data_IF_439979866631
#
_entry.id   IF_439979866631
#
_cell.length_a   1.000
_cell.length_b   1.000
_cell.length_c   1.000
_cell.angle_alpha   90.00
_cell.angle_beta   90.00
_cell.angle_gamma   90.00
#
_symmetry.space_group_name_H-M   'P 1'
#
loop_
_entity.id
_entity.type
_entity.pdbx_description
1 polymer ?
#
# COMPACT_ATOMS: atom_id res chain seq x y z
N UNK A 1 17.07 -5.83 16.76
CA UNK A 1 18.08 -5.85 15.99
C UNK A 1 18.15 -5.53 14.32
N UNK A 2 17.55 -6.79 13.61
CA UNK A 2 17.53 -6.39 12.02
C UNK A 2 16.75 -5.21 11.60
N UNK A 3 15.16 -5.69 12.19
CA UNK A 3 14.05 -4.97 12.01
C UNK A 3 14.74 -2.99 11.77
N UNK A 4 15.37 -2.96 12.75
CA UNK A 4 15.79 -1.10 13.08
C UNK A 4 16.97 -0.81 12.19
N UNK A 5 17.57 -1.71 11.78
CA UNK A 5 19.10 -1.62 10.59
C UNK A 5 18.42 -1.68 9.26
N UNK A 6 17.45 -2.20 9.11
CA UNK A 6 16.87 -2.25 7.99
C UNK A 6 16.04 -1.20 7.65
N UNK A 7 15.16 -0.79 8.84
CA UNK A 7 14.77 0.57 8.52
C UNK A 7 15.51 1.58 8.06
N UNK A 8 16.47 2.12 9.08
CA UNK A 8 17.50 3.00 9.35
C UNK A 8 18.19 2.69 7.68
N UNK A 9 18.63 1.40 7.24
CA UNK A 9 19.63 1.41 5.67
C UNK A 9 18.17 1.92 4.57
N UNK A 10 17.34 1.75 4.73
CA UNK A 10 16.09 1.93 3.46
C UNK A 10 16.14 3.61 3.88
N UNK A 11 15.67 4.12 5.01
CA UNK A 11 15.35 5.57 5.32
C UNK A 11 16.58 6.16 4.74
N UNK A 12 18.04 5.81 4.77
CA UNK A 12 19.32 6.76 4.38
C UNK A 12 19.44 6.38 2.98
N UNK A 13 19.01 5.60 2.23
CA UNK A 13 19.38 5.40 0.64
C UNK A 13 18.06 5.99 0.39
N UNK A 14 17.07 6.29 0.58
CA UNK A 14 15.66 6.94 -0.17
C UNK A 14 15.41 8.42 0.45
N UNK A 15 16.47 8.87 1.44
CA UNK A 15 16.62 10.31 1.86
C UNK A 15 18.04 10.78 2.30
N UNK A 16 18.80 10.73 1.57
CA UNK A 16 20.01 10.96 1.88
C UNK A 16 20.28 12.59 2.21
N UNK A 17 19.34 13.34 1.88
CA UNK A 17 19.68 14.61 2.30
C UNK A 17 18.86 15.02 4.08
N UNK A 18 18.02 14.30 4.10
CA UNK A 18 17.00 14.82 5.23
C UNK A 18 16.80 13.91 6.38
N UNK A 19 17.78 12.94 6.69
CA UNK A 19 17.21 11.78 7.32
C UNK A 19 16.95 12.42 8.96
N UNK A 20 18.10 13.18 9.37
CA UNK A 20 17.88 14.55 10.34
C UNK A 20 16.87 15.12 11.20
N UNK A 21 16.30 15.59 9.84
CA UNK A 21 14.71 16.19 10.11
C UNK A 21 13.90 15.39 10.53
N UNK A 22 14.13 14.47 10.03
CA UNK A 22 12.44 13.49 10.37
C UNK A 22 12.56 12.49 11.67
N UNK A 23 13.92 12.60 11.68
CA UNK A 23 13.98 11.83 13.27
C UNK A 23 13.86 12.70 14.58
N UNK A 24 14.31 13.58 14.22
CA UNK A 24 13.65 15.06 15.74
C UNK A 24 12.25 14.81 15.84
N UNK A 25 11.32 15.21 14.71
CA UNK A 25 9.85 15.50 14.98
C UNK A 25 9.11 14.43 15.85
N UNK A 26 9.48 15.23 17.18
CA UNK A 26 7.77 15.49 17.88
C UNK A 26 7.50 16.92 18.68
N UNK A 27 6.92 17.70 17.47
CA UNK A 27 6.40 18.66 18.26
C UNK A 27 6.88 19.97 18.54
N UNK A 28 6.88 21.11 18.00
CA UNK A 28 6.92 22.34 17.95
C UNK A 28 8.90 22.45 17.72
N UNK A 29 8.86 23.01 16.40
CA UNK A 29 10.30 23.41 15.65
C UNK A 29 10.22 24.70 16.47
N UNK A 30 11.03 24.45 18.06
CA UNK A 30 11.38 25.49 18.70
C UNK A 30 12.90 25.59 18.03
N UNK A 31 12.93 26.45 16.90
CA UNK A 31 14.88 26.77 16.36
C UNK A 31 14.82 27.66 17.23
N UNK A 32 15.23 27.52 18.53
CA UNK A 32 15.79 28.59 19.62
C UNK A 32 16.86 28.11 20.70
N UNK A 33 18.07 27.47 19.66
CA UNK A 33 19.27 27.42 20.50
C UNK A 33 20.26 28.36 19.22
N UNK A 34 20.61 29.42 19.50
CA UNK A 34 21.70 30.79 18.71
C UNK A 34 22.93 29.13 18.42
N UNK A 35 23.01 28.40 18.99
CA UNK A 35 24.28 27.69 19.20
C UNK A 35 24.40 26.58 18.11
N UNK A 36 23.30 26.44 17.72
CA UNK A 36 23.64 24.80 16.83
C UNK A 36 23.64 23.44 17.65
N UNK A 37 23.17 23.46 19.00
CA UNK A 37 23.95 22.22 19.52
C UNK A 37 22.40 21.17 19.59
N UNK A 38 21.90 20.51 19.14
CA UNK A 38 21.10 19.71 19.15
C UNK A 38 20.23 19.20 20.80
N UNK A 39 19.34 18.94 21.36
CA UNK A 39 18.31 18.70 22.26
C UNK A 39 18.88 17.66 22.99
N UNK A 40 19.78 17.37 23.63
CA UNK A 40 19.91 16.07 24.22
C UNK A 40 19.59 14.35 24.21
N UNK A 41 18.12 14.74 24.23
CA UNK A 41 17.33 13.39 23.99
C UNK A 41 16.94 13.51 22.37
N UNK A 42 17.48 14.00 21.84
CA UNK A 42 17.08 14.17 19.92
C UNK A 42 18.39 13.20 19.52
N UNK A 43 19.36 14.01 20.00
CA UNK A 43 20.96 13.80 19.83
C UNK A 43 20.69 11.93 20.30
N UNK A 44 20.38 11.08 20.81
CA UNK A 44 20.54 9.99 20.98
C UNK A 44 19.76 9.46 20.35
N UNK A 45 18.72 9.62 19.98
CA UNK A 45 18.09 9.24 18.73
C UNK A 45 19.13 9.16 17.00
N UNK A 46 19.55 10.30 17.08
CA UNK A 46 20.15 10.64 16.05
C UNK A 46 21.80 9.55 15.87
N UNK A 47 22.06 9.31 17.24
CA UNK A 47 23.41 8.84 17.40
C UNK A 47 22.75 7.12 17.02
N UNK A 48 21.70 6.85 17.77
CA UNK A 48 21.19 5.64 17.25
C UNK A 48 21.35 5.23 15.78
N UNK A 49 20.34 6.52 14.97
CA UNK A 49 20.17 5.93 13.48
C UNK A 49 21.38 6.07 12.93
N UNK A 50 22.44 6.57 12.93
CA UNK A 50 23.55 6.49 12.11
C UNK A 50 24.37 5.63 12.73
N UNK A 51 24.49 4.82 13.80
CA UNK A 51 25.58 3.55 14.09
C UNK A 51 24.41 2.44 13.49
N UNK A 52 22.83 2.62 13.76
CA UNK A 52 22.73 1.45 12.87
C UNK A 52 22.47 1.40 11.35
N UNK A 53 22.61 2.47 10.49
CA UNK A 53 22.64 2.85 9.53
C UNK A 53 24.11 2.57 8.65
N UNK A 54 24.96 2.92 9.63
CA UNK A 54 26.75 2.36 9.22
C UNK A 54 26.87 1.14 9.17
N UNK A 55 26.54 0.34 10.35
CA UNK A 55 26.41 -0.94 10.36
C UNK A 55 27.59 -1.00 11.90
N UNK A 56 27.74 0.06 12.40
CA UNK A 56 28.72 0.42 13.64
C UNK A 56 27.94 -0.54 15.11
N UNK A 57 26.63 -0.68 14.92
CA UNK A 57 25.97 -1.31 16.02
C UNK A 57 25.09 -2.42 15.55
N UNK A 58 25.55 -3.56 15.86
CA UNK A 58 24.84 -5.42 15.46
C UNK A 58 23.85 -5.72 16.20
N UNK A 59 24.43 -5.31 18.04
CA UNK A 59 23.14 -6.33 19.15
C UNK A 59 22.61 -5.34 19.79
N UNK A 60 22.10 -5.82 20.68
CA UNK A 60 21.38 -4.75 21.39
C UNK A 60 21.94 -4.33 22.49
N UNK A 61 23.22 -5.08 22.91
CA UNK A 61 23.71 -4.39 23.92
C UNK A 61 24.73 -3.24 23.80
N UNK A 62 25.61 -3.22 22.27
CA UNK A 62 26.06 -2.32 21.68
C UNK A 62 25.46 -1.09 21.72
N UNK A 63 23.91 -0.94 21.03
CA UNK A 63 23.51 0.40 21.09
C UNK A 63 22.71 0.47 22.07
N UNK A 64 22.68 -0.27 23.31
CA UNK A 64 22.46 -0.08 24.84
C UNK A 64 22.94 1.32 25.03
N UNK A 65 24.74 0.52 25.26
CA UNK A 65 25.80 0.96 25.67
C UNK A 65 26.11 2.23 25.00
N UNK A 66 25.79 2.43 23.44
CA UNK A 66 26.16 3.68 22.40
C UNK A 66 25.06 4.24 23.34
N UNK A 67 24.15 4.27 23.42
CA UNK A 67 23.27 5.46 23.85
C UNK A 67 22.95 5.36 25.44
N UNK A 68 23.30 4.92 26.18
CA UNK A 68 23.51 4.58 27.89
C UNK A 68 24.41 4.41 27.86
N UNK A 69 25.64 5.20 28.16
CA UNK A 69 27.03 4.87 28.66
C UNK A 69 27.14 4.45 30.04
N UNK A 70 26.64 5.62 30.78
CA UNK A 70 26.42 5.41 32.02
C UNK A 70 25.53 4.50 32.91
N UNK A 71 25.06 3.49 31.50
CA UNK A 71 24.10 2.24 32.33
C UNK A 71 22.26 3.11 32.07
N UNK A 72 21.49 1.91 32.01
CA UNK A 72 20.22 2.43 32.21
C UNK A 72 19.67 1.08 32.76
N UNK A 73 18.21 1.65 33.07
CA UNK A 73 17.46 0.32 33.62
C UNK A 73 16.48 -0.27 32.03
N UNK A 74 16.15 -1.32 31.98
CA UNK A 74 15.52 -2.46 31.12
C UNK A 74 14.34 -1.74 30.71
N UNK A 75 13.58 -1.08 31.43
CA UNK A 75 12.43 -0.28 31.26
C UNK A 75 12.42 0.75 30.42
N UNK A 76 13.54 1.62 31.15
CA UNK A 76 14.26 3.05 30.19
C UNK A 76 14.28 2.83 28.85
N UNK A 77 15.08 1.34 28.62
CA UNK A 77 16.01 1.46 27.49
C UNK A 77 15.15 0.63 26.12
N UNK A 78 14.03 -0.27 26.77
CA UNK A 78 12.72 -0.84 25.96
C UNK A 78 11.97 0.47 25.65
N UNK A 79 11.85 1.44 26.05
CA UNK A 79 11.08 2.31 26.09
C UNK A 79 12.11 3.48 24.51
N UNK A 80 12.92 3.60 24.47
CA UNK A 80 13.36 4.65 24.06
C UNK A 80 14.01 3.51 22.64
N UNK A 81 13.90 2.50 22.67
CA UNK A 81 13.85 1.09 21.38
C UNK A 81 12.37 1.81 20.77
N UNK A 82 11.47 1.06 21.30
CA UNK A 82 10.15 1.64 20.88
C UNK A 82 9.79 2.97 20.21
N UNK A 83 10.43 3.78 20.86
CA UNK A 83 10.20 5.01 20.70
C UNK A 83 10.90 5.15 19.36
N UNK A 84 12.35 4.60 18.89
CA UNK A 84 13.12 4.61 17.95
C UNK A 84 12.00 4.38 16.81
N UNK A 85 11.97 2.77 17.18
CA UNK A 85 11.09 2.18 15.47
C UNK A 85 9.99 3.22 15.71
N UNK A 86 9.44 3.88 16.22
CA UNK A 86 8.04 4.43 15.93
C UNK A 86 8.37 5.69 15.25
N UNK A 87 9.53 6.35 15.24
CA UNK A 87 9.99 7.31 14.53
C UNK A 87 10.88 6.94 13.01
N UNK A 88 11.21 5.52 13.51
CA UNK A 88 12.01 5.34 11.87
C UNK A 88 10.71 4.93 10.99
N UNK A 89 9.72 3.88 11.95
CA UNK A 89 8.55 3.83 11.14
C UNK A 89 7.63 5.02 10.30
N UNK A 90 7.45 6.20 11.36
CA UNK A 90 6.97 7.14 10.59
C UNK A 90 7.70 8.07 9.43
N UNK A 91 8.96 7.66 9.10
CA UNK A 91 10.03 8.65 8.63
C UNK A 91 9.75 7.97 7.21
N UNK A 92 9.30 6.66 7.08
CA UNK A 92 8.79 5.66 5.86
C UNK A 92 7.98 6.35 5.04
N UNK A 93 6.81 7.19 6.03
CA UNK A 93 5.75 7.56 5.07
C UNK A 93 6.03 9.22 4.56
N UNK A 94 7.60 9.45 4.44
CA UNK A 94 7.58 10.27 4.30
C UNK A 94 8.76 10.10 2.51
N UNK A 95 8.66 8.90 2.91
CA UNK A 95 9.76 8.60 1.65
C UNK A 95 8.47 8.66 0.33
N UNK A 96 9.44 9.07 -0.83
CA UNK A 96 8.65 9.29 -1.67
C UNK A 96 8.75 8.01 -2.52
N UNK A 97 7.74 7.50 -3.49
CA UNK A 97 8.21 6.01 -4.63
C UNK A 97 8.51 6.36 -5.64
N UNK A 98 9.37 5.88 -5.95
CA UNK A 98 10.28 6.48 -7.61
C UNK A 98 9.01 4.97 -8.34
N UNK A 99 8.51 5.56 -9.37
CA UNK A 99 7.87 4.81 -10.17
C UNK A 99 8.80 3.96 -10.52
N UNK A 100 10.00 4.12 -10.95
CA UNK A 100 11.10 3.32 -11.90
C UNK A 100 11.43 2.16 -11.27
N UNK A 101 11.44 2.25 -9.77
CA UNK A 101 11.77 0.82 -8.68
C UNK A 101 10.66 -0.05 -8.26
N UNK A 102 9.73 0.15 -8.50
CA UNK A 102 8.64 -0.33 -8.48
C UNK A 102 7.44 -0.39 -10.00
N UNK A 103 6.50 -1.27 -9.26
CA UNK A 103 5.38 -1.48 -10.82
C UNK A 103 4.52 -0.10 -10.68
N UNK A 104 4.11 0.28 -11.54
CA UNK A 104 3.43 1.66 -11.87
C UNK A 104 1.79 1.66 -10.61
N UNK A 105 1.36 -0.10 -10.49
CA UNK A 105 0.63 0.23 -9.63
C UNK A 105 0.82 0.03 -8.17
N UNK A 106 1.74 -0.57 -7.61
CA UNK A 106 2.40 -0.71 -6.55
C UNK A 106 2.45 0.68 -5.94
N UNK A 107 2.95 1.43 -7.09
CA UNK A 107 3.44 3.04 -6.88
C UNK A 107 2.26 4.03 -6.64
N UNK A 108 0.91 4.01 -7.34
CA UNK A 108 0.09 4.88 -7.28
C UNK A 108 -0.70 4.11 -5.89
N UNK A 109 -0.89 2.97 -5.48
CA UNK A 109 -1.36 2.50 -4.22
C UNK A 109 -0.74 3.42 -3.31
N UNK A 110 0.82 2.76 -3.20
CA UNK A 110 1.31 4.07 -2.48
C UNK A 110 0.82 5.58 -2.33
N UNK A 111 1.31 6.09 -3.40
CA UNK A 111 0.77 7.29 -3.56
C UNK A 111 -0.77 7.65 -3.07
N UNK A 112 -1.62 6.91 -3.24
CA UNK A 112 -3.24 7.09 -2.72
C UNK A 112 -3.19 6.95 -1.08
N UNK A 113 -2.41 6.15 -1.12
CA UNK A 113 -1.91 5.63 0.92
C UNK A 113 -2.27 6.92 1.30
N UNK A 114 -0.83 7.51 0.99
CA UNK A 114 -0.57 9.04 1.24
C UNK A 114 -1.08 9.94 1.78
N UNK A 115 -2.24 9.86 0.26
CA UNK A 115 -3.23 11.35 0.26
C UNK A 115 -4.34 11.18 1.47
N UNK A 116 -4.56 9.61 1.35
CA UNK A 116 -6.08 9.00 2.54
C UNK A 116 -4.96 9.00 4.22
N UNK A 117 -3.92 9.02 4.20
CA UNK A 117 -3.26 9.53 5.17
C UNK A 117 -3.47 11.09 5.71
N UNK A 118 -2.38 11.69 4.70
CA UNK A 118 -2.51 12.93 5.18
C UNK A 118 -4.02 14.11 5.07
N UNK A 119 -4.65 13.25 4.12
CA UNK A 119 -6.34 14.16 4.72
C UNK A 119 -6.82 13.58 6.09
N UNK A 120 -6.85 12.69 6.45
CA UNK A 120 -6.84 11.96 7.91
C UNK A 120 -6.08 13.00 9.20
N UNK A 121 -4.92 13.42 8.65
CA UNK A 121 -3.77 13.98 9.36
C UNK A 121 -4.76 15.90 9.65
N UNK A 122 -5.01 16.11 8.37
CA UNK A 122 -5.31 17.64 8.14
C UNK A 122 -6.87 18.09 8.78
N UNK A 123 -7.74 16.67 8.41
CA UNK A 123 -8.96 16.75 9.23
C UNK A 123 -8.98 17.04 10.83
N UNK A 124 -8.41 16.26 11.57
CA UNK A 124 -8.16 15.95 12.61
C UNK A 124 -7.53 17.27 13.16
N UNK A 125 -6.97 18.56 12.11
CA UNK A 125 -5.97 19.49 12.71
C UNK A 125 -6.97 20.94 12.05
N UNK A 126 -8.54 20.41 11.45
CA UNK A 126 -9.30 21.40 11.13
C UNK A 126 -9.17 22.20 9.75
N UNK A 127 -8.01 21.10 9.01
CA UNK A 127 -7.56 21.70 7.72
C UNK A 127 -9.27 21.00 6.47
N UNK A 128 -10.32 21.61 6.55
CA UNK A 128 -11.67 20.71 5.51
C UNK A 128 -11.40 21.36 4.37
N UNK A 129 -11.25 22.53 4.04
CA UNK A 129 -10.44 22.74 2.28
C UNK A 129 -9.44 21.93 1.47
N UNK A 130 -8.71 21.40 2.16
CA UNK A 130 -7.59 20.58 1.86
C UNK A 130 -7.59 19.20 2.03
N UNK A 131 -8.30 18.78 3.14
CA UNK A 131 -8.93 17.72 3.51
C UNK A 131 -9.50 17.36 2.18
N UNK A 132 -10.21 17.60 1.95
CA UNK A 132 -11.14 17.41 0.34
C UNK A 132 -10.22 17.58 -0.50
N UNK A 133 -9.46 18.39 -1.32
CA UNK A 133 -8.66 18.55 -2.12
C UNK A 133 -7.85 17.30 -1.96
N UNK A 134 -7.41 16.28 -0.89
CA UNK A 134 -6.74 15.36 -0.52
C UNK A 134 -7.46 14.46 -0.93
N UNK A 135 -8.55 13.62 -0.68
CA UNK A 135 -9.72 13.00 -0.97
C UNK A 135 -9.92 12.77 -2.05
N UNK A 136 -10.04 13.61 -2.84
CA UNK A 136 -10.61 13.67 -4.05
C UNK A 136 -9.34 13.26 -5.36
N UNK A 137 -8.27 13.62 -4.82
CA UNK A 137 -6.95 13.12 -5.45
C UNK A 137 -7.03 11.37 -5.05
N UNK A 138 -6.95 11.39 -4.07
CA UNK A 138 -6.75 9.67 -3.50
C UNK A 138 -7.72 8.54 -4.16
N UNK A 139 -9.47 9.51 -4.11
CA UNK A 139 -10.26 8.71 -4.94
C UNK A 139 -10.34 8.57 -6.65
N UNK A 140 -9.34 9.73 -7.23
CA UNK A 140 -9.05 9.76 -8.63
C UNK A 140 -8.18 8.52 -8.66
N UNK A 141 -7.48 8.46 -7.80
CA UNK A 141 -6.15 7.30 -8.26
C UNK A 141 -6.48 6.31 -8.04
N UNK A 142 -7.59 6.00 -6.88
CA UNK A 142 -8.31 4.96 -6.93
C UNK A 142 -9.09 3.96 -7.41
N UNK A 143 -10.07 4.80 -8.31
CA UNK A 143 -11.09 4.62 -9.91
C UNK A 143 -9.70 4.26 -10.63
N UNK A 144 -9.06 4.97 -10.84
CA UNK A 144 -8.03 4.73 -12.03
C UNK A 144 -7.63 3.44 -12.33
N UNK A 145 -6.98 2.53 -11.00
CA UNK A 145 -6.52 1.79 -10.84
C UNK A 145 -7.30 0.64 -10.11
N UNK A 146 -8.51 0.96 -9.94
CA UNK A 146 -9.53 -0.41 -9.34
C UNK A 146 -9.11 -0.66 -7.63
N UNK A 147 -8.65 0.34 -6.77
CA UNK A 147 -8.21 0.18 -5.42
C UNK A 147 -9.88 0.57 -4.54
N UNK A 148 -10.68 -0.74 -5.11
CA UNK A 148 -12.07 -0.77 -4.96
C UNK A 148 -11.86 -0.41 -2.83
N UNK A 149 -11.14 -1.10 -2.27
CA UNK A 149 -10.87 -1.12 -0.76
C UNK A 149 -10.58 0.56 0.07
N UNK A 150 -10.07 1.45 -1.06
CA UNK A 150 -9.31 2.64 -0.94
C UNK A 150 -10.86 3.68 -1.40
N UNK A 151 -11.28 2.97 -2.09
CA UNK A 151 -12.57 4.26 -2.76
C UNK A 151 -13.53 4.36 -1.93
N UNK A 152 -13.82 2.91 -1.36
CA UNK A 152 -14.67 2.51 -0.46
C UNK A 152 -14.95 3.21 0.71
N UNK A 153 -13.21 2.97 1.71
CA UNK A 153 -12.87 3.75 2.65
C UNK A 153 -13.41 4.98 2.60
N UNK A 154 -12.86 5.72 1.75
CA UNK A 154 -12.87 7.33 1.16
C UNK A 154 -14.59 7.50 1.16
N UNK A 155 -15.09 7.02 0.65
CA UNK A 155 -16.44 7.21 0.51
C UNK A 155 -17.33 7.18 1.56
N UNK A 156 -17.10 6.10 2.27
CA UNK A 156 -17.65 6.17 4.07
C UNK A 156 -17.43 7.49 4.63
N UNK A 157 -16.28 7.86 4.92
CA UNK A 157 -15.45 8.72 5.36
C UNK A 157 -16.42 10.11 4.77
N UNK A 158 -16.23 10.41 3.54
CA UNK A 158 -17.27 11.44 2.83
C UNK A 158 -18.74 11.41 3.25
N UNK A 159 -19.37 10.10 3.66
CA UNK A 159 -20.97 9.97 3.96
C UNK A 159 -21.25 10.49 5.45
N UNK A 160 -20.02 9.70 6.37
CA UNK A 160 -20.08 9.98 7.37
C UNK A 160 -19.87 11.83 7.97
N UNK A 161 -18.79 12.44 7.42
CA UNK A 161 -18.69 13.72 7.43
C UNK A 161 -19.83 14.60 7.19
N UNK A 162 -20.46 14.20 6.01
CA UNK A 162 -21.93 14.70 5.40
C UNK A 162 -23.32 14.81 6.45
N UNK A 163 -23.47 13.42 6.52
CA UNK A 163 -24.56 13.42 7.76
C UNK A 163 -25.49 14.26 8.48
N UNK A 164 -24.04 15.10 8.99
CA UNK A 164 -24.93 16.10 10.14
C UNK A 164 -25.43 17.25 8.31
N UNK A 165 -25.20 17.58 7.54
CA UNK A 165 -26.11 18.72 6.97
C UNK A 165 -25.65 18.72 5.42
N UNK A 166 -26.06 17.32 4.87
CA UNK A 166 -26.42 17.46 3.53
C UNK A 166 -27.97 16.70 3.28
N UNK A 167 -28.62 17.23 2.24
CA UNK A 167 -29.80 16.33 2.73
C UNK A 167 -29.99 14.74 1.97
N UNK A 168 -31.45 14.23 2.73
CA UNK A 168 -31.64 12.79 2.44
C UNK A 168 -31.25 12.36 1.23
N UNK A 169 -31.60 12.97 -0.05
CA UNK A 169 -31.76 12.87 -1.31
C UNK A 169 -30.15 12.68 -1.89
N UNK A 170 -29.16 13.56 -1.45
CA UNK A 170 -27.58 13.14 -1.06
C UNK A 170 -26.71 12.26 -1.04
N UNK A 171 -27.31 11.68 0.50
CA UNK A 171 -27.12 10.92 1.57
C UNK A 171 -27.32 9.77 1.00
N UNK A 172 -28.51 9.28 0.26
CA UNK A 172 -29.22 8.11 -0.82
C UNK A 172 -28.04 7.86 -1.65
N UNK A 173 -27.20 8.86 -2.62
CA UNK A 173 -26.84 9.13 -3.48
C UNK A 173 -25.74 8.65 -2.93
N UNK A 174 -25.10 9.33 -2.49
CA UNK A 174 -23.61 8.70 -1.84
C UNK A 174 -23.74 7.12 -1.30
N UNK A 175 -24.79 6.74 -0.63
CA UNK A 175 -25.08 5.25 0.29
C UNK A 175 -25.22 4.78 -1.42
N UNK A 176 -25.45 4.91 -2.71
CA UNK A 176 -25.75 3.71 -3.75
C UNK A 176 -24.54 3.89 -4.44
N UNK A 177 -23.31 4.92 -4.34
CA UNK A 177 -22.15 4.93 -4.83
C UNK A 177 -21.18 3.76 -4.04
N UNK A 178 -21.41 4.02 -2.51
CA UNK A 178 -20.93 3.25 -1.56
C UNK A 178 -21.26 1.85 -1.62
N UNK A 179 -22.69 1.23 -2.31
CA UNK A 179 -23.29 0.30 -2.52
C UNK A 179 -22.34 -0.63 -3.28
N UNK A 180 -22.23 0.32 -4.71
CA UNK A 180 -21.92 -0.21 -5.94
C UNK A 180 -20.28 -0.33 -6.02
N UNK A 181 -19.40 0.50 -4.92
CA UNK A 181 -18.25 -0.22 -4.72
C UNK A 181 -17.62 -0.94 -3.84
N UNK A 182 -19.14 -1.70 -3.02
CA UNK A 182 -18.50 -2.38 -2.04
C UNK A 182 -18.78 -3.97 -2.84
N UNK A 183 -19.77 -3.87 -3.98
CA UNK A 183 -19.98 -5.10 -5.17
C UNK A 183 -18.77 -4.96 -5.76
N UNK A 184 -18.56 -4.29 -6.34
CA UNK A 184 -17.05 -4.55 -7.14
C UNK A 184 -16.17 -5.43 -6.01
N UNK A 185 -15.92 -4.88 -4.72
CA UNK A 185 -14.90 -5.46 -3.91
C UNK A 185 -15.59 -6.84 -3.92
N UNK A 186 -16.32 -6.85 -3.53
CA UNK A 186 -17.17 -8.67 -3.29
C UNK A 186 -16.81 -9.40 -4.62
N UNK A 187 -16.86 -8.95 -5.81
CA UNK A 187 -16.37 -9.70 -7.01
C UNK A 187 -14.77 -9.59 -7.20
N UNK A 188 -13.89 -8.52 -6.69
CA UNK A 188 -12.61 -8.66 -6.95
C UNK A 188 -12.23 -9.88 -6.01
N UNK A 189 -12.73 -9.63 -5.09
CA UNK A 189 -12.40 -11.18 -3.85
C UNK A 189 -12.89 -12.14 -4.64
N UNK A 190 -13.48 -12.47 -5.55
CA UNK A 190 -14.08 -13.51 -6.51
C UNK A 190 -13.37 -14.25 -7.30
N UNK A 191 -12.60 -13.18 -7.89
CA UNK A 191 -11.28 -13.10 -8.99
C UNK A 191 -10.15 -13.57 -8.36
N UNK A 192 -10.17 -12.94 -7.08
CA UNK A 192 -9.19 -13.30 -6.16
C UNK A 192 -8.68 -14.96 -5.81
N UNK A 193 -9.84 -15.59 -5.38
CA UNK A 193 -9.85 -16.89 -5.44
C UNK A 193 -10.25 -17.72 -6.34
N UNK A 194 -10.45 -17.48 -7.57
CA UNK A 194 -10.48 -17.91 -8.46
C UNK A 194 -8.64 -17.68 -9.17
N UNK A 195 -8.47 -16.89 -9.54
CA UNK A 195 -6.78 -16.72 -9.98
C UNK A 195 -5.80 -17.87 -8.45
N UNK A 196 -6.09 -17.44 -7.49
CA UNK A 196 -5.74 -18.69 -6.33
C UNK A 196 -5.49 -20.25 -6.63
N UNK A 197 -7.24 -20.93 -7.49
CA UNK A 197 -7.05 -21.91 -7.87
C UNK A 197 -6.27 -21.95 -9.35
N UNK A 198 -6.45 -21.37 -10.44
CA UNK A 198 -5.28 -21.08 -11.58
C UNK A 198 -4.02 -21.11 -11.01
N UNK A 199 -3.06 -20.26 -10.28
CA UNK A 199 -2.01 -20.82 -9.84
C UNK A 199 -1.56 -22.05 -9.21
N UNK A 200 -2.71 -22.54 -7.91
CA UNK A 200 -2.21 -24.02 -8.04
C UNK A 200 -2.26 -24.85 -8.73
N UNK A 201 -3.14 -25.24 -10.10
CA UNK A 201 -3.24 -25.86 -10.92
C UNK A 201 -2.29 -25.80 -11.68
N UNK A 202 -1.96 -24.47 -12.27
CA UNK A 202 -0.33 -24.39 -13.27
C UNK A 202 0.59 -24.71 -12.84
N UNK A 203 0.94 -24.43 -11.35
CA UNK A 203 1.71 -24.95 -10.45
C UNK A 203 2.27 -26.70 -10.01
N UNK A 204 0.84 -27.00 -10.27
CA UNK A 204 0.81 -28.59 -9.88
C UNK A 204 1.41 -29.31 -10.67
N UNK A 205 2.39 -30.15 -10.50
CA UNK A 205 3.50 -30.99 -11.68
C UNK A 205 2.75 -32.40 -11.63
N UNK A 206 1.82 -32.54 -11.20
CA UNK A 206 0.99 -33.85 -10.54
C UNK A 206 0.03 -33.79 -10.92
N UNK A 207 -0.82 -32.98 -11.91
CA UNK A 207 -2.15 -32.93 -12.57
C UNK A 207 -2.26 -33.06 -14.00
N UNK A 208 -2.83 -34.70 -14.22
CA UNK A 208 -3.33 -34.86 -15.36
C UNK A 208 -4.05 -33.72 -16.08
N UNK A 209 -3.22 -33.38 -17.40
CA UNK A 209 -3.24 -32.75 -18.57
C UNK A 209 -5.04 -32.07 -18.67
N UNK A 210 -5.68 -33.63 -18.68
CA UNK A 210 -7.43 -32.99 -19.18
C UNK A 210 -8.33 -33.29 -17.59
N UNK A 211 -7.39 -32.86 -16.64
CA UNK A 211 -8.16 -32.33 -15.35
C UNK A 211 -7.62 -31.06 -15.54
N UNK A 212 -6.75 -30.18 -15.84
CA UNK A 212 -6.27 -28.73 -15.60
C UNK A 212 -7.32 -28.52 -17.08
N UNK A 213 -7.14 -28.86 -17.89
CA UNK A 213 -8.28 -28.89 -18.93
C UNK A 213 -9.48 -28.04 -18.54
N UNK A 214 -10.25 -29.27 -17.79
CA UNK A 214 -11.60 -29.08 -17.43
C UNK A 214 -12.14 -28.06 -16.20
N UNK A 215 -10.51 -27.57 -15.53
CA UNK A 215 -10.73 -27.00 -14.53
C UNK A 215 -10.03 -25.70 -15.02
N UNK A 216 -9.56 -25.43 -15.86
CA UNK A 216 -9.28 -24.00 -16.88
C UNK A 216 -10.97 -23.80 -16.90
N UNK A 217 -11.91 -24.24 -18.00
CA UNK A 217 -13.30 -24.30 -18.14
C UNK A 217 -14.03 -23.49 -16.99
N UNK A 218 -14.19 -24.32 -15.99
CA UNK A 218 -14.83 -23.82 -15.15
C UNK A 218 -14.49 -22.37 -14.56
N UNK A 219 -13.14 -22.31 -14.34
CA UNK A 219 -12.86 -20.89 -14.04
C UNK A 219 -12.91 -20.04 -15.08
N UNK A 220 -13.41 -20.15 -16.60
CA UNK A 220 -13.69 -18.98 -17.70
C UNK A 220 -14.44 -19.28 -17.18
N UNK A 221 -16.11 -19.55 -17.21
CA UNK A 221 -17.24 -19.32 -17.34
C UNK A 221 -17.54 -19.09 -15.62
N UNK A 222 -16.77 -19.10 -15.05
CA UNK A 222 -17.50 -18.37 -13.68
C UNK A 222 -16.69 -16.73 -13.66
N UNK A 223 -15.81 -16.32 -14.80
CA UNK A 223 -15.56 -15.35 -14.81
C UNK A 223 -16.23 -14.71 -15.71
N UNK A 224 -16.44 -15.07 -16.80
CA UNK A 224 -17.25 -14.83 -17.95
C UNK A 224 -18.23 -14.09 -17.01
N UNK A 225 -19.33 -15.23 -16.16
CA UNK A 225 -20.27 -14.55 -14.66
C UNK A 225 -19.93 -13.72 -14.48
N UNK A 226 -18.47 -13.16 -13.93
CA UNK A 226 -18.44 -11.89 -13.30
C UNK A 226 -18.48 -10.48 -14.40
N UNK A 227 -17.86 -10.43 -15.18
CA UNK A 227 -17.53 -10.00 -16.89
C UNK A 227 -19.00 -9.07 -16.90
N UNK A 228 -19.99 -10.28 -16.72
CA UNK A 228 -21.60 -10.01 -17.33
C UNK A 228 -22.02 -8.51 -16.20
N UNK A 229 -21.59 -9.28 -15.15
CA UNK A 229 -22.44 -7.85 -13.75
C UNK A 229 -21.29 -6.76 -13.36
N UNK A 230 -20.17 -6.47 -14.04
CA UNK A 230 -19.62 -5.46 -13.81
C UNK A 230 -18.09 -6.00 -14.54
N UNK A 231 -17.64 -5.20 -15.37
CA UNK A 231 -16.27 -4.86 -16.49
C UNK A 231 -15.18 -4.39 -14.83
N UNK A 232 -14.28 -5.32 -14.61
CA UNK A 232 -13.10 -5.15 -13.36
C UNK A 232 -11.98 -5.94 -14.25
N UNK A 233 -11.09 -4.53 -14.31
CA UNK A 233 -9.34 -5.26 -15.27
C UNK A 233 -8.86 -6.59 -14.61
N UNK A 234 -9.07 -6.50 -13.30
CA UNK A 234 -8.40 -7.95 -12.80
C UNK A 234 -9.39 -9.38 -12.84
N UNK A 235 -10.59 -8.87 -13.79
CA UNK A 235 -11.53 -10.28 -13.67
C UNK A 235 -11.12 -10.67 -15.31
N UNK A 236 -10.67 -9.32 -15.72
CA UNK A 236 -10.53 -9.34 -17.72
C UNK A 236 -9.03 -9.72 -17.34
N UNK A 237 -8.33 -9.68 -17.06
CA UNK A 237 -6.26 -10.20 -17.16
C UNK A 237 -6.78 -11.17 -16.70
N UNK A 238 -7.40 -11.89 -16.06
CA UNK A 238 -7.49 -13.56 -15.31
C UNK A 238 -8.35 -14.90 -16.17
N UNK A 239 -9.11 -13.98 -16.52
CA UNK A 239 -10.02 -14.26 -17.97
C UNK A 239 -9.06 -15.10 -19.25
N UNK A 240 -8.40 -14.07 -19.52
CA UNK A 240 -7.11 -13.97 -20.97
C UNK A 240 -6.21 -15.01 -20.03
N UNK A 241 -5.69 -15.07 -19.15
CA UNK A 241 -4.94 -16.05 -18.05
C UNK A 241 -5.28 -17.23 -18.63
N UNK A 242 -6.40 -17.63 -18.37
CA UNK A 242 -7.03 -18.52 -18.35
C UNK A 242 -7.16 -19.61 -19.96
N UNK A 243 -7.96 -18.25 -20.62
CA UNK A 243 -7.72 -18.57 -22.48
C UNK A 243 -6.32 -19.07 -22.83
N UNK A 244 -5.36 -18.10 -22.70
CA UNK A 244 -3.93 -18.50 -22.98
C UNK A 244 -3.38 -19.59 -22.57
N UNK A 245 -3.56 -20.06 -21.14
CA UNK A 245 -3.37 -21.30 -20.52
C UNK A 245 -4.14 -22.87 -21.54
N UNK A 246 -5.44 -22.70 -21.82
CA UNK A 246 -5.97 -23.62 -22.47
C UNK A 246 -5.33 -23.83 -23.80
N UNK A 247 -5.43 -22.60 -24.40
CA UNK A 247 -5.09 -22.74 -26.09
C UNK A 247 -3.01 -23.41 -26.08
N UNK A 248 -2.48 -22.95 -24.57
CA UNK A 248 -1.24 -23.94 -25.05
C UNK A 248 -1.08 -24.92 -24.64
N UNK A 249 -2.27 -25.22 -23.63
CA UNK A 249 -2.49 -26.80 -23.57
C UNK A 249 -3.00 -27.92 -24.77
N UNK A 250 -3.64 -26.95 -25.86
CA UNK A 250 -4.74 -27.81 -26.76
C UNK A 250 -3.30 -27.26 -27.89
N UNK A 251 -1.78 -26.77 -28.33
CA UNK A 251 -1.21 -26.26 -28.74
C UNK A 251 -1.84 -25.57 -30.17
N UNK A 252 -3.13 -25.00 -29.60
CA UNK A 252 -4.03 -23.86 -30.61
C UNK A 252 -3.37 -22.70 -30.38
N UNK A 253 -2.07 -22.29 -31.24
CA UNK A 253 -1.56 -20.96 -31.12
C UNK A 253 -2.17 -19.87 -31.99
N UNK A 254 -3.20 -20.65 -32.74
CA UNK A 254 -3.66 -19.51 -33.71
C UNK A 254 -4.92 -18.68 -32.85
N UNK A 255 -5.79 -19.80 -32.35
CA UNK A 255 -6.85 -19.08 -30.58
C UNK A 255 -5.63 -18.51 -29.84
N UNK A 256 -4.67 -18.86 -30.01
CA UNK A 256 -3.70 -17.69 -28.53
C UNK A 256 -3.99 -16.65 -29.38
N UNK A 257 -2.66 -16.01 -30.49
CA UNK A 257 -2.77 -15.04 -30.42
C UNK A 257 -3.65 -14.17 -31.18
N UNK A 258 -5.45 -14.43 -31.43
CA UNK A 258 -6.55 -13.67 -31.69
C UNK A 258 -6.66 -13.54 -30.20
N UNK A 259 -6.75 -14.21 -29.13
CA UNK A 259 -6.85 -13.66 -27.34
C UNK A 259 -6.05 -12.75 -27.28
N UNK A 260 -4.60 -12.57 -27.98
CA UNK A 260 -3.73 -11.75 -27.85
C UNK A 260 -4.05 -10.03 -28.06
N UNK A 261 -4.55 -10.21 -29.28
CA UNK A 261 -5.13 -8.98 -30.04
C UNK A 261 -6.23 -8.57 -29.49
N UNK A 262 -7.41 -9.19 -29.02
CA UNK A 262 -8.33 -8.62 -28.01
C UNK A 262 -7.87 -8.29 -27.17
N UNK A 263 -7.15 -8.66 -26.06
CA UNK A 263 -6.63 -8.18 -24.70
C UNK A 263 -5.84 -6.88 -25.51
N UNK A 264 -4.79 -6.91 -26.23
CA UNK A 264 -4.24 -5.85 -26.90
C UNK A 264 -4.97 -4.40 -26.78
N UNK A 265 -6.43 -4.28 -27.63
CA UNK A 265 -7.61 -4.01 -28.00
C UNK A 265 -8.50 -3.17 -27.01
N UNK A 266 -8.37 -4.01 -25.86
CA UNK A 266 -9.59 -4.37 -24.66
C UNK A 266 -7.79 -2.53 -23.75
N UNK A 267 -6.92 -3.06 -23.89
CA UNK A 267 -5.93 -2.35 -23.00
C UNK A 267 -5.54 -1.04 -23.54
N UNK A 268 -6.26 -0.65 -24.75
CA UNK A 268 -5.95 0.69 -25.10
C UNK A 268 -7.16 1.81 -24.94
#
# INVERSE_FOLDING_TARGET
MKLLQKLSGIIAEKMPATPEIIIQSKGRFNYSSSDGTMPSKDAAYYRAFHALKNGEVQTEEELRTLIFPNGTSDANYRSFKSRLKKRLVNSLMLISIDAAEVSNTDAAEAEAMYYVYTAYISGILGGSDFTKELHDKAISIARKYEFFHIELRLLEEQWSRSMAYSTIQRLNKDLASISLVHEKLQLHVEVLKIKHEFVKITRSRMIVEKTQMKAHKVGIDALKKILEVHEINSAVNTYYSYLFSVCLLQHDYRALLIYCQELGDYLQ
#
